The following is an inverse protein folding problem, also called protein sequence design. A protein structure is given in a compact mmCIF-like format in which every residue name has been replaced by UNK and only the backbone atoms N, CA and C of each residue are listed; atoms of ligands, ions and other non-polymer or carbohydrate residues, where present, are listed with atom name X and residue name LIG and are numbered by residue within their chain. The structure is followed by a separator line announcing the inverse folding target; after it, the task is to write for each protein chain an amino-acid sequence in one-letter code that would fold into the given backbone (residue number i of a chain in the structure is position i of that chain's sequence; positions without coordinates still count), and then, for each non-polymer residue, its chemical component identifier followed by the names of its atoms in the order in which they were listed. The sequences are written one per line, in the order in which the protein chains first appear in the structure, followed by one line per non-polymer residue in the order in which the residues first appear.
data_IF_693672926234
#
_entry.id   IF_693672926234
#
_cell.length_a   1.000
_cell.length_b   1.000
_cell.length_c   1.000
_cell.angle_alpha   90.00
_cell.angle_beta   90.00
_cell.angle_gamma   90.00
#
_symmetry.space_group_name_H-M   'P 1'
#
loop_
_entity.id
_entity.type
_entity.pdbx_description
1 polymer ?
#
# COMPACT_ATOMS: atom_id res chain seq x y z
N UNK A 1 13.11 -19.36 -9.05
CA UNK A 1 13.03 -18.06 -9.33
C UNK A 1 12.35 -17.62 -8.30
N UNK A 2 12.75 -17.32 -7.09
CA UNK A 2 11.92 -16.20 -6.07
C UNK A 2 11.01 -15.30 -6.89
N UNK A 3 9.98 -15.13 -7.00
CA UNK A 3 9.49 -13.72 -7.26
C UNK A 3 9.33 -12.90 -5.97
N UNK A 4 9.72 -11.93 -5.84
CA UNK A 4 10.13 -11.45 -4.66
C UNK A 4 8.40 -11.07 -4.54
N UNK A 5 8.00 -11.57 -3.48
CA UNK A 5 6.75 -11.49 -3.10
C UNK A 5 6.48 -9.80 -2.02
N UNK A 6 5.02 -9.54 -2.25
CA UNK A 6 4.96 -8.32 -2.19
C UNK A 6 4.29 -8.44 -0.56
N UNK A 7 4.83 -7.55 0.46
CA UNK A 7 4.38 -7.44 1.98
C UNK A 7 2.70 -7.60 1.83
N UNK A 8 2.42 -8.25 2.87
CA UNK A 8 1.30 -8.62 3.44
C UNK A 8 0.69 -7.23 3.66
N UNK A 9 0.85 -6.15 4.41
CA UNK A 9 0.89 -5.35 5.38
C UNK A 9 1.54 -4.27 4.44
N UNK A 10 0.69 -2.76 4.73
CA UNK A 10 1.26 -1.82 4.38
C UNK A 10 1.15 -0.32 5.42
N UNK A 11 1.83 0.43 5.58
CA UNK A 11 1.19 1.45 6.67
C UNK A 11 2.34 2.55 5.70
N UNK A 12 1.57 3.64 5.89
CA UNK A 12 1.54 4.68 5.23
C UNK A 12 2.53 5.94 6.23
N UNK A 13 3.03 6.49 5.90
CA UNK A 13 3.85 7.66 6.36
C UNK A 13 4.24 8.92 5.69
N UNK A 14 3.85 9.87 6.27
CA UNK A 14 4.24 11.14 5.65
C UNK A 14 5.38 12.13 5.96
N UNK A 15 6.02 11.78 6.75
CA UNK A 15 7.55 11.96 7.70
C UNK A 15 8.29 10.57 8.57
N UNK A 16 9.26 11.10 8.33
CA UNK A 16 10.32 10.23 9.27
C UNK A 16 9.89 10.63 11.20
N UNK A 17 9.67 9.65 11.62
CA UNK A 17 9.33 9.47 13.13
C UNK A 17 9.91 8.60 13.41
N UNK A 18 11.02 8.92 15.00
CA UNK A 18 11.52 7.94 15.56
C UNK A 18 10.99 6.53 15.69
N UNK A 19 10.08 6.69 16.36
CA UNK A 19 9.15 5.05 16.78
C UNK A 19 7.94 5.23 15.47
N UNK A 20 8.36 5.12 14.67
CA UNK A 20 7.24 4.75 12.88
C UNK A 20 7.03 3.62 13.45
N UNK A 21 6.98 2.95 14.36
CA UNK A 21 6.78 0.94 14.59
C UNK A 21 6.81 1.33 16.11
N UNK A 22 5.78 0.93 16.78
CA UNK A 22 6.45 0.06 18.23
C UNK A 22 6.39 -1.30 18.57
N UNK A 23 6.20 -1.84 17.18
CA UNK A 23 6.03 -3.15 17.14
C UNK A 23 7.08 -3.89 15.57
N UNK A 24 7.54 -4.88 16.09
CA UNK A 24 7.76 -5.33 14.71
C UNK A 24 7.28 -6.42 13.75
N UNK A 25 6.59 -5.73 12.82
CA UNK A 25 5.25 -6.29 11.76
C UNK A 25 6.00 -7.29 10.99
N UNK A 26 5.44 -8.72 10.99
CA UNK A 26 6.58 -9.43 10.18
C UNK A 26 5.74 -9.28 8.47
N UNK A 27 6.42 -9.21 7.18
CA UNK A 27 5.87 -8.71 6.13
C UNK A 27 5.30 -7.97 5.97
N UNK A 28 5.73 -6.75 6.47
CA UNK A 28 5.43 -5.28 6.43
C UNK A 28 6.12 -4.14 5.09
N UNK A 29 5.47 -3.53 4.80
CA UNK A 29 6.06 -2.38 3.65
C UNK A 29 5.23 -0.86 4.18
N UNK A 30 6.69 0.18 4.09
CA UNK A 30 6.33 1.57 4.31
C UNK A 30 6.16 2.22 3.11
N UNK A 31 5.18 2.96 2.87
CA UNK A 31 5.04 3.53 1.57
C UNK A 31 5.13 5.10 2.42
N UNK A 32 6.36 5.77 1.94
CA UNK A 32 6.20 7.55 2.03
C UNK A 32 5.28 8.04 1.13
N UNK A 33 4.27 8.70 1.95
CA UNK A 33 3.55 9.43 1.37
C UNK A 33 2.96 10.75 1.71
N UNK A 34 3.80 11.57 0.64
CA UNK A 34 3.62 13.22 0.73
C UNK A 34 3.53 13.89 0.19
N UNK A 35 2.32 14.60 -0.44
CA UNK A 35 1.75 15.47 -1.45
C UNK A 35 2.20 16.82 -1.79
N UNK A 36 2.85 16.90 -0.96
CA UNK A 36 3.79 18.47 -0.45
C UNK A 36 4.83 18.94 -1.78
N UNK A 37 4.61 20.48 -2.05
CA UNK A 37 5.17 20.53 -3.84
C UNK A 37 6.49 20.30 -3.73
N UNK A 38 7.51 20.53 -2.55
CA UNK A 38 8.79 19.90 -2.55
C UNK A 38 8.72 18.96 -1.66
N UNK A 39 8.81 17.32 -1.53
CA UNK A 39 8.97 15.73 -1.02
C UNK A 39 10.53 16.54 -0.26
N UNK A 40 10.44 16.19 1.04
CA UNK A 40 11.72 16.21 1.92
C UNK A 40 12.63 15.00 1.88
N UNK A 41 13.37 14.89 1.03
CA UNK A 41 14.62 14.00 0.86
C UNK A 41 15.11 13.55 2.40
N UNK A 42 15.13 14.35 2.92
CA UNK A 42 16.07 13.86 4.34
C UNK A 42 15.50 12.58 5.30
N UNK A 43 14.01 13.17 5.11
CA UNK A 43 12.93 12.10 5.81
C UNK A 43 12.80 11.11 4.74
N UNK A 44 13.16 11.05 3.28
CA UNK A 44 13.29 9.72 2.73
C UNK A 44 14.39 9.21 2.86
N UNK A 45 15.57 9.33 3.19
CA UNK A 45 16.51 8.70 3.36
C UNK A 45 16.63 8.47 5.16
N UNK A 46 16.44 8.63 5.70
CA UNK A 46 15.67 8.31 7.46
C UNK A 46 15.40 7.31 7.04
N UNK A 47 13.92 7.67 6.65
CA UNK A 47 13.00 5.80 6.14
C UNK A 47 13.62 5.05 5.59
N UNK A 48 14.59 5.20 4.69
CA UNK A 48 14.70 4.21 3.87
C UNK A 48 15.82 3.56 4.55
N UNK A 49 16.78 4.24 5.12
CA UNK A 49 17.77 3.87 6.48
C UNK A 49 17.18 2.47 7.46
N UNK A 50 16.09 3.13 8.14
CA UNK A 50 15.00 2.54 9.20
C UNK A 50 14.62 1.04 8.07
N UNK A 51 13.96 1.19 7.46
CA UNK A 51 13.73 0.28 6.38
C UNK A 51 14.51 -0.81 6.18
N UNK A 52 15.59 -0.56 5.58
CA UNK A 52 16.90 -1.63 5.39
C UNK A 52 17.74 -2.39 6.91
N UNK A 53 17.78 -1.08 7.58
CA UNK A 53 17.94 -2.29 9.44
C UNK A 53 17.11 -2.85 10.01
N UNK A 54 15.65 -2.60 9.93
CA UNK A 54 14.58 -3.25 10.02
C UNK A 54 14.21 -4.76 9.08
N UNK A 55 14.66 -4.92 7.55
CA UNK A 55 14.65 -5.87 6.26
C UNK A 55 13.17 -5.47 5.85
N UNK A 56 12.26 -3.98 6.16
CA UNK A 56 11.06 -3.99 5.46
C UNK A 56 11.25 -3.33 4.26
N UNK A 57 10.39 -3.64 3.35
CA UNK A 57 10.36 -3.13 2.06
C UNK A 57 9.71 -1.48 2.66
N UNK A 58 10.09 -0.97 1.80
CA UNK A 58 10.17 0.67 0.95
C UNK A 58 10.01 1.06 0.11
N UNK A 59 8.70 1.95 -0.41
CA UNK A 59 8.01 2.43 -1.27
C UNK A 59 7.90 3.69 -1.27
N UNK A 60 8.34 4.87 -2.99
CA UNK A 60 7.64 6.02 -2.12
C UNK A 60 6.59 6.40 -3.50
N UNK A 61 5.15 6.99 -2.72
CA UNK A 61 4.32 7.83 -3.38
C UNK A 61 4.52 8.71 -4.79
N UNK A 62 4.17 8.48 -6.01
CA UNK A 62 3.61 9.63 -6.89
C UNK A 62 4.84 10.38 -7.55
N UNK A 63 6.34 9.59 -7.52
CA UNK A 63 7.50 10.24 -7.60
C UNK A 63 8.77 9.42 -8.24
N UNK A 64 8.70 9.00 -9.07
CA UNK A 64 9.32 8.27 -10.11
C UNK A 64 10.86 8.28 -9.54
N UNK A 65 10.99 9.43 -10.00
CA UNK A 65 12.75 9.98 -9.77
C UNK A 65 12.95 9.52 -8.81
N UNK A 66 12.53 10.28 -7.31
CA UNK A 66 12.73 9.74 -6.26
C UNK A 66 12.51 8.19 -5.75
N UNK A 67 12.10 7.31 -6.14
CA UNK A 67 11.87 6.15 -6.57
C UNK A 67 13.13 5.48 -6.33
N UNK A 68 13.54 5.84 -7.41
CA UNK A 68 14.94 5.32 -8.43
C UNK A 68 16.04 5.48 -7.68
N UNK A 69 16.26 6.86 -7.27
CA UNK A 69 17.49 7.90 -6.62
C UNK A 69 17.40 6.99 -5.10
N UNK A 70 16.58 6.83 -4.75
CA UNK A 70 16.69 6.41 -3.32
C UNK A 70 16.50 4.92 -3.09
N UNK A 71 16.89 4.33 -4.42
CA UNK A 71 16.20 2.48 -4.54
C UNK A 71 15.22 2.12 -3.61
N UNK A 72 13.96 2.52 -4.04
CA UNK A 72 13.03 1.96 -3.27
C UNK A 72 12.85 0.29 -4.14
N UNK A 73 11.90 -0.19 -3.34
CA UNK A 73 11.24 -1.32 -3.79
C UNK A 73 10.29 -1.37 -4.66
N UNK A 74 9.79 -0.04 -4.82
CA UNK A 74 8.76 -0.26 -5.99
C UNK A 74 8.04 1.28 -5.76
N UNK A 75 7.25 1.67 -6.54
CA UNK A 75 6.18 2.92 -6.46
C UNK A 75 5.06 2.82 -6.12
N UNK A 76 4.20 3.80 -5.42
CA UNK A 76 2.86 3.54 -5.39
C UNK A 76 2.02 5.00 -6.04
N UNK A 77 1.12 4.31 -6.82
CA UNK A 77 0.42 5.38 -7.60
C UNK A 77 -0.99 5.56 -7.31
N UNK A 78 -1.11 6.80 -6.71
CA UNK A 78 -2.57 6.69 -5.94
C UNK A 78 -3.67 7.55 -6.91
N UNK A 79 -4.47 6.82 -6.43
CA UNK A 79 -6.22 6.91 -7.44
C UNK A 79 -6.19 8.19 -8.29
N UNK A 80 -6.08 9.55 -7.91
CA UNK A 80 -6.09 10.48 -8.62
C UNK A 80 -4.78 11.00 -9.43
N UNK A 81 -3.55 10.21 -9.88
CA UNK A 81 -3.33 10.14 -10.91
C UNK A 81 -2.74 9.01 -11.89
N UNK A 82 -3.58 9.60 -12.79
CA UNK A 82 -4.13 9.04 -14.23
C UNK A 82 -3.02 8.85 -15.03
N UNK A 83 -1.87 9.56 -15.24
CA UNK A 83 -0.47 10.04 -16.15
C UNK A 83 0.11 9.09 -16.29
N UNK A 84 0.88 8.80 -15.27
CA UNK A 84 2.01 7.67 -15.20
C UNK A 84 1.52 6.70 -15.52
N UNK A 85 2.22 6.35 -16.71
CA UNK A 85 2.24 5.13 -17.85
C UNK A 85 4.09 4.30 -17.29
N UNK A 86 4.27 3.19 -16.39
CA UNK A 86 5.47 2.79 -16.03
C UNK A 86 5.81 1.97 -17.46
N UNK A 87 6.53 2.00 -18.31
CA UNK A 87 7.61 0.84 -18.91
C UNK A 87 8.41 0.18 -17.97
N UNK A 88 7.98 -1.51 -17.75
CA UNK A 88 8.54 -2.49 -16.55
C UNK A 88 9.82 -2.24 -17.20
N UNK A 89 10.41 -2.60 -18.31
CA UNK A 89 11.67 -3.09 -19.21
C UNK A 89 12.42 -1.76 -18.53
N UNK A 90 12.23 -0.46 -18.07
CA UNK A 90 12.84 0.07 -17.61
C UNK A 90 13.41 0.41 -16.30
N UNK A 91 12.98 -0.56 -15.54
CA UNK A 91 12.78 -0.55 -14.23
C UNK A 91 13.61 -1.77 -13.73
N UNK A 92 13.95 -2.21 -12.85
CA UNK A 92 14.79 -2.86 -12.07
C UNK A 92 13.74 -4.36 -12.24
N UNK A 93 14.30 -5.26 -12.26
CA UNK A 93 13.14 -6.51 -12.21
C UNK A 93 12.41 -6.84 -11.42
N UNK A 94 12.39 -6.10 -9.98
CA UNK A 94 12.17 -6.42 -8.46
C UNK A 94 11.46 -5.21 -8.56
N UNK A 95 11.23 -4.52 -8.98
CA UNK A 95 10.38 -2.95 -8.69
C UNK A 95 9.06 -3.27 -8.85
N UNK A 96 8.41 -2.80 -7.72
CA UNK A 96 6.76 -3.25 -7.61
C UNK A 96 6.06 -1.61 -7.95
N UNK A 97 5.09 -2.07 -8.85
CA UNK A 97 4.06 -1.09 -9.19
C UNK A 97 2.88 -1.16 -8.42
N UNK A 98 2.36 -0.42 -7.45
CA UNK A 98 1.35 -0.53 -6.52
C UNK A 98 0.26 0.79 -6.79
N UNK A 99 -0.93 0.45 -6.94
CA UNK A 99 -1.69 1.30 -7.27
C UNK A 99 -2.84 1.86 -5.96
N UNK A 100 -4.04 2.54 -6.23
CA UNK A 100 -5.09 3.13 -5.42
C UNK A 100 -6.17 2.81 -6.28
N UNK A 101 -7.21 2.66 -6.01
CA UNK A 101 -8.93 2.53 -6.46
C UNK A 101 -10.19 2.51 -5.62
N UNK A 102 -10.95 3.31 -6.26
CA UNK A 102 -12.11 3.56 -5.83
C UNK A 102 -13.52 2.85 -5.94
N UNK A 103 -13.00 2.61 -7.49
CA UNK A 103 -14.24 2.15 -7.71
C UNK A 103 -13.53 1.20 -9.36
N UNK A 104 -14.67 0.51 -10.10
CA UNK A 104 -14.05 -0.41 -11.39
C UNK A 104 -13.10 0.60 -12.22
N UNK A 105 -13.33 1.62 -12.70
CA UNK A 105 -13.12 2.40 -14.19
C UNK A 105 -11.40 2.63 -13.59
N UNK A 106 -11.20 3.24 -12.10
CA UNK A 106 -10.05 3.42 -11.58
C UNK A 106 -8.67 2.24 -11.97
N UNK A 107 -9.84 0.88 -11.21
CA UNK A 107 -8.84 -0.13 -11.02
C UNK A 107 -8.43 -1.03 -12.39
N UNK A 108 -8.93 -0.74 -13.88
CA UNK A 108 -9.39 -0.92 -15.02
C UNK A 108 -7.57 -0.08 -15.09
N UNK A 109 -7.72 1.43 -15.10
CA UNK A 109 -6.48 2.21 -15.20
C UNK A 109 -5.29 2.19 -14.41
N UNK A 110 -5.37 1.70 -13.31
CA UNK A 110 -4.48 0.98 -12.50
C UNK A 110 -3.74 -0.24 -13.32
N UNK A 111 -4.95 -0.86 -13.47
CA UNK A 111 -3.88 -2.39 -14.41
C UNK A 111 -2.96 -1.49 -15.92
N UNK A 112 -3.78 -0.71 -16.33
CA UNK A 112 -3.22 0.24 -17.90
C UNK A 112 -2.14 0.47 -17.12
N UNK A 113 -1.81 1.06 -16.28
CA UNK A 113 -0.68 1.98 -15.28
C UNK A 113 0.53 0.75 -15.08
N UNK A 114 0.12 -0.51 -15.07
CA UNK A 114 1.36 -1.82 -14.67
C UNK A 114 1.12 -2.29 -13.73
N UNK A 115 0.08 -1.62 -12.86
CA UNK A 115 0.09 -2.08 -11.33
C UNK A 115 -0.14 -3.42 -11.14
N UNK A 116 0.95 -4.34 -10.52
CA UNK A 116 0.77 -5.44 -10.21
C UNK A 116 -0.24 -5.98 -8.76
N UNK A 117 -0.72 -4.38 -7.96
CA UNK A 117 -1.28 -4.72 -6.79
C UNK A 117 -2.37 -3.39 -6.78
N UNK A 118 -3.03 -3.45 -5.94
CA UNK A 118 -4.38 -2.13 -5.93
C UNK A 118 -5.03 -2.12 -4.80
N UNK A 119 -4.78 -0.75 -3.90
CA UNK A 119 -5.23 -0.86 -2.52
C UNK A 119 -6.71 -0.23 -3.35
N UNK A 120 -7.56 -1.02 -2.64
CA UNK A 120 -9.28 -1.15 -3.00
C UNK A 120 -9.81 -0.31 -1.71
N UNK A 121 -10.47 1.27 -2.07
CA UNK A 121 -10.71 2.15 -0.48
C UNK A 121 -11.99 3.02 -1.21
N UNK A 122 -12.65 3.43 0.33
CA UNK A 122 -12.82 3.13 1.59
C UNK A 122 -13.64 1.79 1.69
N UNK A 123 -12.61 0.81 2.13
CA UNK A 123 -13.68 -0.67 2.50
C UNK A 123 -14.34 -0.20 3.59
N UNK A 124 -14.35 0.35 4.78
CA UNK A 124 -15.32 0.61 5.52
C UNK A 124 -15.40 1.96 6.05
N UNK A 125 -16.54 3.08 6.48
CA UNK A 125 -16.86 4.06 6.99
C UNK A 125 -15.91 4.93 7.62
N UNK A 126 -15.33 6.04 6.72
CA UNK A 126 -13.49 6.59 7.24
C UNK A 126 -14.64 8.05 7.52
N UNK A 127 -13.50 9.10 8.63
CA UNK A 127 -14.19 10.18 8.94
C UNK A 127 -14.55 10.79 7.59
N UNK A 128 -13.63 11.30 7.24
CA UNK A 128 -13.25 11.87 5.59
C UNK A 128 -14.20 12.12 4.74
N UNK A 129 -14.61 10.49 4.62
CA UNK A 129 -15.74 10.20 3.18
C UNK A 129 -16.81 9.26 4.30
N UNK A 130 -18.12 9.27 3.82
CA UNK A 130 -19.28 8.75 3.95
C UNK A 130 -19.11 7.39 3.06
N UNK A 131 -19.06 7.66 1.73
CA UNK A 131 -19.66 6.52 0.90
C UNK A 131 -18.28 5.36 1.11
N UNK A 132 -18.35 4.08 1.23
CA UNK A 132 -17.44 2.52 1.09
C UNK A 132 -17.86 1.86 0.20
N UNK A 133 -17.21 0.97 0.37
CA UNK A 133 -17.97 -0.46 -0.48
C UNK A 133 -18.32 -1.48 0.31
N UNK A 134 -17.80 -1.61 1.59
CA UNK A 134 -18.80 -2.79 2.25
C UNK A 134 -18.18 -4.05 1.72
N UNK A 135 -18.27 -5.25 2.32
CA UNK A 135 -17.66 -6.83 1.90
C UNK A 135 -18.32 -7.20 0.19
N UNK A 136 -19.64 -6.81 -0.12
CA UNK A 136 -20.27 -7.30 -1.16
C UNK A 136 -19.67 -6.53 -2.22
N UNK A 137 -19.80 -5.45 -2.52
CA UNK A 137 -19.08 -4.15 -3.27
C UNK A 137 -17.37 -4.47 -3.51
N UNK A 138 -16.79 -5.00 -2.11
CA UNK A 138 -15.16 -5.25 -2.61
C UNK A 138 -15.00 -6.48 -3.28
N UNK A 139 -15.81 -7.18 -2.48
CA UNK A 139 -15.43 -8.80 -3.21
C UNK A 139 -15.64 -8.89 -4.75
N UNK A 140 -17.17 -8.03 -5.27
CA UNK A 140 -17.15 -7.63 -6.87
C UNK A 140 -17.06 -7.02 -7.16
N UNK A 141 -16.42 -6.45 -7.17
CA UNK A 141 -14.82 -5.60 -7.54
C UNK A 141 -13.51 -6.28 -7.94
N UNK A 142 -13.26 -7.32 -6.76
CA UNK A 142 -11.82 -7.90 -6.64
C UNK A 142 -11.41 -9.24 -7.56
N UNK A 143 -13.00 -9.25 -7.49
CA UNK A 143 -13.43 -11.24 -8.24
C UNK A 143 -12.91 -11.36 -10.02
N UNK A 144 -12.87 -9.74 -10.18
CA UNK A 144 -13.32 -9.98 -11.54
C UNK A 144 -11.74 -9.80 -12.78
N UNK A 145 -10.87 -9.66 -11.12
CA UNK A 145 -9.35 -9.31 -11.98
C UNK A 145 -8.26 -10.45 -11.19
N UNK A 146 -7.01 -10.91 -11.64
CA UNK A 146 -6.81 -11.62 -11.30
C UNK A 146 -4.99 -10.83 -10.74
N UNK A 147 -5.07 -9.40 -10.77
CA UNK A 147 -4.51 -8.80 -9.58
C UNK A 147 -4.92 -8.79 -8.07
N UNK A 148 -3.54 -8.35 -7.61
CA UNK A 148 -3.45 -8.81 -5.42
C UNK A 148 -4.04 -7.38 -5.60
N UNK A 149 -5.34 -7.80 -4.86
CA UNK A 149 -5.72 -6.32 -3.80
C UNK A 149 -5.79 -6.38 -2.87
N UNK A 150 -5.77 -5.38 -2.20
CA UNK A 150 -5.61 -4.61 -0.77
C UNK A 150 -6.69 -4.04 -0.08
N UNK A 151 -7.17 -4.19 1.08
CA UNK A 151 -8.09 -3.88 1.48
C UNK A 151 -7.69 -2.47 2.31
N UNK A 152 -8.28 -1.27 2.17
CA UNK A 152 -7.89 0.11 2.95
C UNK A 152 -8.63 0.46 2.85
N UNK A 153 -8.58 1.54 4.02
CA UNK A 153 -9.71 2.29 4.90
C UNK A 153 -10.81 2.24 5.82
N UNK A 154 -10.87 2.42 7.01
CA UNK A 154 -11.54 2.24 8.19
C UNK A 154 -11.40 1.35 8.89
N UNK A 155 -10.40 0.35 8.89
CA UNK A 155 -10.23 -0.98 9.54
C UNK A 155 -9.79 -0.58 10.56
N UNK A 156 -9.91 -0.95 11.75
CA UNK A 156 -10.40 -1.02 13.02
C UNK A 156 -9.98 -2.82 13.88
N UNK A 157 -9.89 -2.67 14.91
CA UNK A 157 -9.52 -3.71 15.84
C UNK A 157 -11.09 -4.66 15.58
N UNK A 158 -12.33 -3.80 16.07
CA UNK A 158 -13.40 -4.25 15.79
C UNK A 158 -14.25 -4.76 14.71
N UNK A 159 -13.59 -4.48 13.54
CA UNK A 159 -13.70 -4.97 12.34
C UNK A 159 -12.82 -6.11 11.55
N UNK A 160 -11.33 -6.01 12.09
CA UNK A 160 -10.65 -6.48 11.32
C UNK A 160 -11.18 -8.33 11.12
N UNK A 161 -11.75 -9.10 11.93
CA UNK A 161 -12.05 -10.54 11.76
C UNK A 161 -12.74 -10.44 10.28
N UNK A 162 -13.65 -9.33 9.85
CA UNK A 162 -14.09 -8.95 8.48
C UNK A 162 -13.27 -9.39 7.22
N UNK A 163 -11.95 -8.82 7.49
CA UNK A 163 -11.28 -9.08 5.97
C UNK A 163 -11.13 -10.90 6.28
N UNK A 164 -11.33 -11.75 6.40
CA UNK A 164 -11.18 -12.84 6.07
C UNK A 164 -12.23 -13.45 5.39
N UNK A 165 -12.86 -12.65 5.07
CA UNK A 165 -14.41 -13.24 4.01
C UNK A 165 -13.94 -12.68 2.63
N UNK A 166 -13.03 -11.40 2.54
CA UNK A 166 -12.39 -10.30 1.49
C UNK A 166 -11.39 -11.40 0.68
N UNK A 167 -11.76 -10.88 -0.96
CA UNK A 167 -11.07 -11.40 -1.81
C UNK A 167 -9.69 -10.59 -1.85
N UNK A 168 -8.44 -10.59 -0.87
CA UNK A 168 -7.68 -10.03 -0.51
C UNK A 168 -6.66 -10.74 -0.30
N UNK A 169 -5.41 -9.77 -1.24
CA UNK A 169 -4.34 -10.14 -0.87
C UNK A 169 -3.28 -9.92 0.36
N UNK A 170 -3.87 -8.75 1.51
CA UNK A 170 -3.26 -7.87 2.28
C UNK A 170 -4.19 -6.69 2.69
N UNK A 171 -3.56 -5.79 3.46
CA UNK A 171 -4.43 -4.92 4.00
C UNK A 171 -3.34 -3.72 3.95
N UNK A 172 -4.03 -2.76 4.12
CA UNK A 172 -3.31 -1.21 4.43
C UNK A 172 -3.74 -0.68 5.28
N UNK A 173 -3.17 0.29 6.24
CA UNK A 173 -3.79 1.30 6.74
C UNK A 173 -2.74 2.38 7.62
N UNK A 174 -3.32 3.40 8.40
CA UNK A 174 -2.39 4.35 8.65
C UNK A 174 -2.57 3.96 10.65
N UNK A 175 -3.96 3.99 11.05
CA UNK A 175 -4.06 4.15 12.87
C UNK A 175 -3.83 2.93 12.82
N UNK A 176 -4.24 1.47 12.70
CA UNK A 176 -4.49 0.60 12.84
C UNK A 176 -2.63 -0.14 13.59
N UNK A 177 -2.15 -0.13 12.49
CA UNK A 177 -0.83 -0.42 12.03
C UNK A 177 -0.05 0.12 13.17
N UNK A 178 -0.18 1.60 13.05
CA UNK A 178 0.61 2.24 14.37
C UNK A 178 0.25 2.12 15.87
N UNK A 179 -0.76 1.38 16.27
CA UNK A 179 -1.24 1.49 17.47
C UNK A 179 -1.04 0.20 17.88
N UNK A 180 -1.74 -0.97 17.26
CA UNK A 180 -1.91 -2.25 17.64
C UNK A 180 -0.92 -2.87 16.99
N UNK A 181 -0.17 -3.54 18.26
CA UNK A 181 0.21 -5.02 17.57
C UNK A 181 -0.85 -5.66 17.68
N UNK A 182 -0.93 -6.12 16.06
CA UNK A 182 -2.19 -7.67 15.83
C UNK A 182 -0.55 -8.56 16.46
N UNK A 183 -1.39 -9.60 17.73
CA UNK A 183 -0.88 -10.26 18.09
C UNK A 183 -0.88 -11.67 17.06
N UNK A 184 -1.87 -11.66 16.32
CA UNK A 184 -2.33 -12.57 14.65
C UNK A 184 -2.99 -12.40 13.93
N UNK A 185 -1.57 -10.83 13.64
CA UNK A 185 -2.00 -11.08 12.05
C UNK A 185 -1.89 -12.17 10.85
N UNK A 186 -0.84 -13.01 11.51
CA UNK A 186 -0.63 -14.21 10.34
C UNK A 186 -1.68 -15.41 10.36
N UNK A 187 -2.78 -14.75 11.10
CA UNK A 187 -3.73 -15.91 10.91
C UNK A 187 -5.08 -15.48 10.47
N UNK A 188 -4.76 -14.14 9.76
CA UNK A 188 -6.08 -13.43 9.06
C UNK A 188 -5.76 -13.61 7.64
N UNK A 189 -4.71 -13.71 7.08
CA UNK A 189 -4.27 -13.75 5.79
C UNK A 189 -3.55 -14.75 5.01
#
# INVERSE_FOLDING_TARGET
MHKNKLPKYFLFVDKYEKNILKNNIINLGIIYRNYLKKQNENDIFKLRSYCNKKKIKFYISNNLKLAIKFKSHGIYIPSFNKRITLNKKNLTKNFAIIGSAHNQMEIKKKIDQGCEAIFLSPLFKVKKNKKYLGVCKFNLLTLKYKNKFFALGGIRKQNINILKILNIYGMAGISYLKKNRPKNLGRFL
#
